data_IF_776382196424
#
_entry.id   IF_776382196424
#
_cell.length_a   1.000
_cell.length_b   1.000
_cell.length_c   1.000
_cell.angle_alpha   90.00
_cell.angle_beta   90.00
_cell.angle_gamma   90.00
#
_symmetry.space_group_name_H-M   'P 1'
#
loop_
_entity.id
_entity.type
_entity.pdbx_description
1 polymer ?
#
# COMPACT_ATOMS: atom_id res chain seq x y z
N UNK A 1 -17.02 1.41 -16.03
CA UNK A 1 -16.41 2.92 -15.02
C UNK A 1 -15.13 2.56 -14.29
N UNK A 2 -14.21 2.93 -15.38
CA UNK A 2 -12.42 2.59 -14.64
C UNK A 2 -12.73 2.77 -13.25
N UNK A 3 -11.91 2.34 -11.98
CA UNK A 3 -11.79 2.00 -10.88
C UNK A 3 -10.44 2.66 -10.77
N UNK A 4 -9.89 3.85 -11.00
CA UNK A 4 -8.51 4.79 -10.45
C UNK A 4 -8.21 4.56 -8.92
N UNK A 5 -7.22 3.45 -8.42
CA UNK A 5 -6.98 3.88 -6.79
C UNK A 5 -5.27 4.26 -6.87
N UNK A 6 -5.16 4.49 -6.10
CA UNK A 6 -4.19 4.92 -5.55
C UNK A 6 -3.56 4.45 -4.06
N UNK A 7 -1.99 4.50 -4.00
CA UNK A 7 -1.62 3.95 -2.80
C UNK A 7 -0.24 4.95 -2.43
N UNK A 8 0.04 4.67 -1.39
CA UNK A 8 1.23 5.64 -1.05
C UNK A 8 1.93 5.10 0.38
N UNK A 9 3.08 5.78 0.37
CA UNK A 9 3.90 4.86 1.96
C UNK A 9 4.91 6.60 1.62
N UNK A 10 4.83 7.19 2.83
CA UNK A 10 5.63 9.17 3.04
C UNK A 10 6.42 8.34 4.85
N UNK A 11 7.70 8.64 4.15
CA UNK A 11 8.35 8.27 5.09
C UNK A 11 8.50 10.31 5.23
N UNK A 12 8.01 10.38 6.47
CA UNK A 12 7.80 11.92 6.89
C UNK A 12 9.13 12.49 7.80
N UNK A 13 9.09 13.57 7.34
CA UNK A 13 11.08 14.49 7.96
C UNK A 13 10.64 14.47 9.11
N UNK A 14 12.30 14.35 9.89
CA UNK A 14 12.08 14.49 11.55
C UNK A 14 11.43 15.68 12.35
N UNK A 15 10.42 15.50 13.06
CA UNK A 15 10.14 16.50 13.72
C UNK A 15 8.43 17.22 12.89
N UNK A 16 7.84 16.48 11.95
CA UNK A 16 6.55 16.66 11.37
C UNK A 16 5.80 15.53 12.08
N UNK A 17 4.36 15.69 12.79
CA UNK A 17 3.44 15.23 13.04
C UNK A 17 2.99 14.78 11.81
N UNK A 18 2.76 13.43 12.09
CA UNK A 18 1.41 12.38 10.81
C UNK A 18 -0.09 12.97 10.94
N UNK A 19 -0.46 13.59 11.79
CA UNK A 19 -1.65 14.65 11.83
C UNK A 19 -1.76 15.08 10.80
N UNK A 20 -0.51 16.20 10.96
CA UNK A 20 -0.86 17.29 10.28
C UNK A 20 -0.42 16.77 9.30
N UNK A 21 0.36 15.95 8.61
CA UNK A 21 0.50 15.78 7.27
C UNK A 21 -0.99 15.45 6.78
N UNK A 22 -1.52 14.22 7.34
CA UNK A 22 -2.82 13.70 6.95
C UNK A 22 -3.77 14.72 6.88
N UNK A 23 -3.80 15.99 8.12
CA UNK A 23 -4.72 17.08 7.17
C UNK A 23 -4.61 17.80 5.88
N UNK A 24 -3.13 18.56 5.87
CA UNK A 24 -2.70 18.80 4.61
C UNK A 24 -3.20 17.65 3.47
N UNK A 25 -3.24 16.54 3.51
CA UNK A 25 -3.58 15.58 2.82
C UNK A 25 -5.25 15.34 2.34
N UNK A 26 -5.90 15.25 3.49
CA UNK A 26 -7.03 15.79 3.54
C UNK A 26 -7.44 17.24 2.95
N UNK A 27 -7.12 18.18 2.99
CA UNK A 27 -7.48 19.42 2.17
C UNK A 27 -6.97 19.59 0.83
N UNK A 28 -5.83 18.80 0.17
CA UNK A 28 -5.41 18.45 -0.69
C UNK A 28 -5.74 17.79 -2.21
N UNK A 29 -6.47 16.59 -1.02
CA UNK A 29 -7.08 15.53 -1.63
C UNK A 29 -8.58 15.26 -1.87
N UNK A 30 -9.54 15.79 -3.10
CA UNK A 30 -11.06 15.51 -2.47
C UNK A 30 -11.84 14.04 -2.27
N UNK A 31 -10.74 13.41 -2.47
CA UNK A 31 -11.65 11.63 -2.81
C UNK A 31 -11.31 11.15 -1.16
N UNK A 32 -11.82 9.80 -1.36
CA UNK A 32 -12.38 8.97 -0.14
C UNK A 32 -10.55 8.52 0.19
N UNK A 33 -10.20 9.24 1.15
CA UNK A 33 -8.78 8.29 1.94
C UNK A 33 -8.61 7.59 2.54
N UNK A 34 -8.17 6.29 3.01
CA UNK A 34 -7.91 5.24 4.23
C UNK A 34 -6.89 5.81 4.80
N UNK A 35 -5.96 6.01 5.76
CA UNK A 35 -4.81 6.47 6.14
C UNK A 35 -4.23 5.89 7.76
N UNK A 36 -3.26 5.44 7.82
CA UNK A 36 -2.75 4.90 8.93
C UNK A 36 -1.14 5.26 9.03
N UNK A 37 -0.76 5.45 10.55
CA UNK A 37 0.05 6.22 10.46
C UNK A 37 0.66 5.00 11.68
N UNK A 38 2.70 5.15 11.49
CA UNK A 38 3.39 3.91 12.15
C UNK A 38 4.44 4.69 12.56
N UNK A 39 4.27 5.69 13.25
CA UNK A 39 5.35 6.46 13.78
C UNK A 39 6.00 7.70 12.51
N UNK A 40 7.01 7.89 12.29
CA UNK A 40 7.01 8.56 11.13
C UNK A 40 6.75 8.26 9.51
N UNK A 41 5.91 7.07 9.47
CA UNK A 41 5.55 6.20 8.50
C UNK A 41 4.01 6.74 8.23
N UNK A 42 3.77 7.04 6.90
CA UNK A 42 2.01 7.17 7.21
C UNK A 42 2.21 6.57 5.34
N UNK A 43 0.71 5.81 5.91
CA UNK A 43 -0.05 4.70 4.48
C UNK A 43 -1.37 5.04 3.92
N UNK A 44 -1.44 5.25 2.78
CA UNK A 44 -2.28 5.83 2.58
C UNK A 44 -3.00 5.05 1.45
N UNK A 45 -4.03 4.88 1.25
CA UNK A 45 -5.14 4.33 0.02
C UNK A 45 -6.28 5.53 -0.43
N UNK A 46 -6.26 5.66 -1.59
CA UNK A 46 -7.20 6.44 -2.26
C UNK A 46 -8.16 5.40 -3.36
N UNK A 47 -9.47 5.39 -2.61
CA UNK A 47 -9.94 5.07 -3.91
C UNK A 47 -10.90 6.34 -4.84
N UNK A 48 -10.98 5.56 -5.91
CA UNK A 48 -11.12 6.72 -7.15
C UNK A 48 -10.50 8.16 -7.16
N UNK A 49 -9.13 7.89 -7.13
CA UNK A 49 -8.59 9.47 -6.93
C UNK A 49 -7.31 9.59 -7.70
N UNK A 50 -7.81 10.27 -9.56
CA UNK A 50 -6.99 10.37 -10.24
C UNK A 50 -5.62 11.01 -10.04
N UNK A 51 -6.13 12.62 -9.21
CA UNK A 51 -4.90 13.47 -8.64
C UNK A 51 -4.38 13.03 -7.76
N UNK A 52 -4.21 11.75 -7.41
CA UNK A 52 -3.73 11.16 -5.83
C UNK A 52 -1.50 11.10 -6.34
N UNK A 53 -1.56 11.01 -7.18
CA UNK A 53 -0.05 11.12 -7.35
C UNK A 53 0.47 12.75 -7.65
N UNK A 54 0.15 13.26 -8.11
CA UNK A 54 0.03 14.82 -8.55
C UNK A 54 0.25 15.09 -7.62
N UNK A 55 -1.12 14.98 -6.22
CA UNK A 55 -1.31 15.31 -4.92
C UNK A 55 0.11 15.30 -4.42
N UNK A 56 0.56 13.65 -4.06
CA UNK A 56 1.67 13.35 -3.91
C UNK A 56 3.10 13.99 -3.86
N UNK A 57 3.60 14.37 -5.24
CA UNK A 57 4.37 15.38 -5.87
C UNK A 57 4.07 16.62 -5.14
N UNK A 58 3.19 17.24 -4.59
CA UNK A 58 3.16 18.15 -4.37
C UNK A 58 3.71 18.31 -2.81
N UNK A 59 2.54 17.51 -2.26
CA UNK A 59 3.28 17.21 -0.46
C UNK A 59 4.28 17.07 -0.10
N UNK A 60 4.81 15.91 -0.89
CA UNK A 60 6.34 15.20 -0.25
C UNK A 60 7.43 16.54 0.25
N UNK A 61 8.45 17.43 -0.80
CA UNK A 61 8.80 18.42 -0.66
C UNK A 61 8.54 19.45 0.78
N UNK A 62 7.25 19.33 1.27
CA UNK A 62 7.60 20.01 2.54
C UNK A 62 7.18 19.08 3.54
N UNK A 63 6.98 18.16 3.55
CA UNK A 63 6.47 16.61 4.34
C UNK A 63 7.52 15.80 4.72
N UNK A 64 8.21 15.35 3.94
CA UNK A 64 8.45 13.77 3.80
C UNK A 64 9.74 14.00 2.78
N UNK A 65 10.45 12.65 3.96
CA UNK A 65 12.41 12.88 2.80
C UNK A 65 12.06 12.26 1.87
N UNK A 66 10.96 11.11 1.67
CA UNK A 66 10.59 10.11 0.43
C UNK A 66 9.17 9.71 0.88
N UNK A 67 9.05 9.01 -0.48
CA UNK A 67 8.04 8.34 -0.70
C UNK A 67 7.85 7.20 -1.65
N UNK A 68 6.57 6.54 -1.35
CA UNK A 68 6.53 5.27 -2.69
C UNK A 68 5.20 5.53 -2.84
N UNK A 69 5.08 5.87 -4.11
CA UNK A 69 3.66 5.94 -4.70
C UNK A 69 3.12 4.99 -5.81
N UNK A 70 1.92 4.36 -5.62
CA UNK A 70 1.39 3.13 -6.78
C UNK A 70 0.27 4.03 -7.76
N UNK A 71 -0.29 3.85 -8.72
CA UNK A 71 -1.28 3.88 -8.94
C UNK A 71 -1.96 3.14 -10.25
N UNK A 72 -2.87 2.60 -9.62
CA UNK A 72 -3.53 1.84 -10.23
C UNK A 72 -4.90 2.58 -11.75
N UNK A 73 -4.74 2.18 -13.16
CA UNK A 73 -5.58 2.96 -14.12
C UNK A 73 -6.20 1.80 -14.80
N UNK A 74 -6.72 1.00 -14.38
CA UNK A 74 -6.76 0.13 -14.72
C UNK A 74 -6.76 -0.62 -16.04
N UNK A 75 -7.23 -0.37 -17.18
CA UNK A 75 -7.07 -1.15 -18.84
C UNK A 75 -5.86 -0.28 -19.04
N UNK A 76 -4.86 0.80 -18.14
CA UNK A 76 -3.33 1.09 -18.38
C UNK A 76 -2.80 0.26 -17.25
N UNK A 77 -2.89 -0.02 -16.34
CA UNK A 77 -2.48 -0.97 -15.58
C UNK A 77 -1.89 0.02 -14.35
N UNK A 78 -0.71 -0.59 -13.56
CA UNK A 78 -0.55 0.32 -12.55
C UNK A 78 0.88 0.79 -12.71
N UNK A 79 1.43 2.31 -12.32
CA UNK A 79 2.30 3.03 -11.87
C UNK A 79 2.94 3.19 -11.19
N UNK A 80 3.72 2.76 -10.55
CA UNK A 80 5.00 2.71 -9.33
C UNK A 80 5.92 3.31 -9.59
N UNK A 81 6.26 4.58 -8.65
CA UNK A 81 7.04 5.21 -8.57
C UNK A 81 7.50 5.70 -6.91
N UNK A 82 9.21 6.45 -6.79
CA UNK A 82 9.48 6.47 -5.91
C UNK A 82 9.95 8.36 -6.02
N UNK A 83 8.99 9.04 -4.82
CA UNK A 83 9.37 10.75 -4.89
C UNK A 83 10.43 10.74 -3.91
N UNK A 84 11.61 11.32 -4.00
CA UNK A 84 12.37 12.28 -3.25
C UNK A 84 11.95 13.31 -2.55
N UNK A 85 12.73 13.94 -1.80
CA UNK A 85 12.70 15.26 -0.86
C UNK A 85 12.47 16.46 -2.27
N UNK A 86 12.80 16.25 -3.18
CA UNK A 86 12.80 17.75 -4.49
C UNK A 86 11.21 17.20 -4.85
N UNK A 87 10.64 16.14 -4.58
CA UNK A 87 9.34 15.20 -5.70
C UNK A 87 10.29 14.94 -6.97
N UNK A 88 11.55 14.89 -7.11
CA UNK A 88 11.76 14.02 -8.61
C UNK A 88 11.28 13.08 -8.13
N UNK A 89 10.38 12.49 -9.67
CA UNK A 89 9.74 10.77 -9.57
C UNK A 89 10.62 9.95 -10.48
N UNK A 90 11.12 9.13 -9.73
CA UNK A 90 11.92 7.47 -10.16
C UNK A 90 11.12 6.49 -9.90
N UNK A 91 10.83 6.35 -11.89
CA UNK A 91 9.94 5.06 -11.89
C UNK A 91 10.86 4.01 -11.44
N UNK A 92 9.63 3.18 -10.82
CA UNK A 92 10.41 1.72 -10.53
C UNK A 92 10.31 0.66 -11.34
N UNK A 93 8.37 0.81 -11.86
CA UNK A 93 7.91 -0.79 -12.25
C UNK A 93 6.47 -0.03 -12.66
N UNK A 94 6.22 -0.26 -14.00
CA UNK A 94 4.62 -0.76 -14.01
C UNK A 94 4.13 -1.84 -14.23
N UNK A 95 2.71 -2.11 -14.02
CA UNK A 95 1.88 -3.13 -14.69
C UNK A 95 1.56 -2.87 -15.59
N UNK A 96 1.27 -3.39 -17.14
CA UNK A 96 0.02 -3.17 -17.95
C UNK A 96 -1.01 -4.79 -18.27
N UNK A 97 -2.39 -4.26 -18.00
CA UNK A 97 -3.05 -5.47 -18.38
C UNK A 97 -2.77 -6.14 -19.95
N UNK A 98 -1.93 -5.56 -20.70
CA UNK A 98 -1.35 -6.37 -21.67
C UNK A 98 -0.34 -7.52 -21.16
N UNK A 99 0.14 -8.69 -20.64
CA UNK A 99 0.40 -9.52 -20.46
C UNK A 99 1.69 -9.69 -21.07
N UNK A 100 1.80 -9.58 -22.70
CA UNK A 100 2.53 -9.51 -23.60
C UNK A 100 3.79 -8.14 -23.66
N UNK A 101 3.18 -6.63 -22.75
CA UNK A 101 3.74 -5.75 -22.95
C UNK A 101 5.10 -5.97 -22.05
N UNK A 102 6.50 -5.34 -22.80
CA UNK A 102 7.52 -5.27 -21.84
C UNK A 102 7.63 -4.54 -21.15
N UNK A 103 8.56 -4.66 -20.09
CA UNK A 103 8.59 -3.57 -18.95
C UNK A 103 8.64 -2.14 -19.36
N UNK A 104 8.07 -1.32 -18.89
CA UNK A 104 8.54 0.11 -19.10
C UNK A 104 9.87 0.82 -19.42
N UNK A 105 10.03 1.11 -20.51
CA UNK A 105 11.68 1.69 -21.24
C UNK A 105 12.11 2.26 -19.69
N UNK A 106 11.80 3.00 -19.22
CA UNK A 106 11.97 3.56 -17.58
C UNK A 106 12.40 2.61 -16.30
N UNK A 107 12.22 1.50 -16.31
CA UNK A 107 12.64 0.44 -15.77
C UNK A 107 13.77 -0.18 -15.85
N UNK A 108 14.92 0.47 -15.50
CA UNK A 108 16.85 0.47 -15.97
C UNK A 108 17.32 0.21 -14.29
N UNK A 109 18.67 -0.29 -15.13
CA UNK A 109 19.09 -0.64 -13.64
C UNK A 109 19.80 0.43 -12.58
N UNK A 110 19.66 1.72 -13.95
CA UNK A 110 19.56 3.46 -13.13
C UNK A 110 18.95 3.77 -11.96
N UNK A 111 17.45 3.55 -13.00
CA UNK A 111 16.19 3.90 -11.88
C UNK A 111 16.27 3.21 -10.56
N UNK A 112 16.59 2.06 -10.91
CA UNK A 112 16.61 0.65 -9.69
C UNK A 112 17.81 1.23 -8.87
N UNK A 113 19.03 2.00 -8.85
CA UNK A 113 19.82 2.52 -8.17
C UNK A 113 19.13 3.21 -7.76
N UNK A 114 18.88 4.50 -8.29
CA UNK A 114 18.56 5.57 -7.84
C UNK A 114 17.28 6.01 -6.94
N UNK A 115 16.28 4.28 -6.91
CA UNK A 115 15.33 4.30 -5.64
C UNK A 115 15.88 3.68 -4.70
N UNK A 116 17.30 2.76 -4.91
CA UNK A 116 17.82 2.52 -3.66
C UNK A 116 18.61 3.12 -3.01
N UNK A 117 18.96 4.21 -3.71
CA UNK A 117 19.80 5.27 -2.92
C UNK A 117 18.58 6.21 -1.79
N UNK A 118 17.78 6.25 -2.45
CA UNK A 118 16.55 7.25 -1.93
C UNK A 118 15.84 6.38 -0.45
N UNK A 119 15.69 4.69 -0.79
CA UNK A 119 15.42 4.32 0.22
C UNK A 119 16.69 3.66 1.62
N UNK A 120 17.88 3.87 0.91
CA UNK A 120 19.10 2.85 1.83
C UNK A 120 18.52 1.65 1.69
N UNK A 121 18.01 1.41 0.57
CA UNK A 121 17.76 -0.27 0.43
C UNK A 121 19.19 -1.29 -0.62
N UNK A 122 19.29 -2.14 0.02
CA UNK A 122 19.57 -2.79 -1.22
C UNK A 122 19.37 -2.90 -2.89
N UNK A 123 20.17 -2.26 -4.12
CA UNK A 123 19.74 -2.35 -4.79
C UNK A 123 19.34 -3.38 -5.36
N UNK A 124 20.17 -4.75 -5.16
CA UNK A 124 20.93 -6.41 -5.85
C UNK A 124 19.08 -6.81 -5.45
N UNK A 125 18.67 -6.34 -4.35
CA UNK A 125 17.00 -6.72 -4.21
C UNK A 125 15.85 -6.27 -5.27
N UNK A 126 15.99 -4.84 -5.71
CA UNK A 126 15.54 -4.41 -6.85
C UNK A 126 15.55 -5.23 -7.92
N UNK A 127 16.87 -5.29 -8.53
CA UNK A 127 17.34 -6.51 -9.50
C UNK A 127 16.76 -7.59 -9.57
N UNK A 128 16.55 -8.46 -8.10
CA UNK A 128 16.10 -9.60 -8.20
C UNK A 128 14.41 -9.58 -8.30
N UNK A 129 13.69 -9.01 -8.15
CA UNK A 129 12.16 -8.48 -8.05
C UNK A 129 12.29 -8.60 -9.60
N UNK A 130 12.97 -7.14 -10.39
CA UNK A 130 13.08 -7.26 -12.19
C UNK A 130 13.43 -8.31 -12.53
N UNK A 131 14.46 -9.28 -12.77
CA UNK A 131 14.69 -10.02 -13.23
C UNK A 131 13.71 -11.58 -12.79
N UNK A 132 12.68 -11.62 -11.40
CA UNK A 132 11.67 -12.40 -11.23
C UNK A 132 10.44 -12.07 -12.27
N UNK A 133 10.33 -10.75 -12.29
CA UNK A 133 9.08 -9.98 -13.17
C UNK A 133 9.19 -10.91 -15.11
N UNK A 134 10.88 -10.17 -15.32
CA UNK A 134 10.64 -10.54 -16.79
C UNK A 134 10.61 -12.00 -17.02
N UNK A 135 10.77 -12.89 -16.09
CA UNK A 135 10.72 -14.42 -15.97
C UNK A 135 9.30 -14.59 -16.03
N UNK A 136 8.23 -14.15 -15.13
CA UNK A 136 7.07 -14.34 -14.84
C UNK A 136 6.12 -13.80 -15.30
N UNK A 137 6.45 -12.69 -15.97
CA UNK A 137 5.80 -12.06 -16.64
C UNK A 137 4.93 -11.07 -15.50
N UNK A 138 3.98 -9.94 -16.05
CA UNK A 138 2.70 -9.27 -15.16
C UNK A 138 1.60 -10.63 -14.80
N UNK A 139 1.88 -11.31 -13.46
CA UNK A 139 0.89 -12.35 -13.01
C UNK A 139 -0.42 -11.50 -13.35
N UNK A 140 -1.21 -11.47 -14.22
CA UNK A 140 -2.48 -10.77 -13.54
C UNK A 140 -3.68 -10.75 -12.92
N UNK A 141 -3.20 -11.78 -11.99
CA UNK A 141 -4.52 -12.81 -11.48
C UNK A 141 -4.46 -11.67 -9.94
N UNK A 142 -3.77 -10.98 -9.42
CA UNK A 142 -3.70 -10.76 -7.84
C UNK A 142 -3.27 -8.78 -8.08
N UNK A 143 -4.17 -8.01 -8.18
CA UNK A 143 -3.72 -6.47 -7.56
C UNK A 143 -2.67 -6.65 -6.19
N UNK A 144 -1.65 -6.93 -5.94
CA UNK A 144 -0.96 -6.86 -4.72
C UNK A 144 0.44 -7.47 -5.09
N UNK A 145 0.30 -8.60 -5.27
CA UNK A 145 1.86 -9.24 -4.89
C UNK A 145 2.87 -8.98 -5.66
N UNK A 146 2.99 -8.52 -6.79
CA UNK A 146 4.24 -7.98 -7.46
C UNK A 146 4.71 -6.66 -6.76
N UNK A 147 3.77 -5.58 -7.06
CA UNK A 147 4.13 -4.22 -6.43
C UNK A 147 4.54 -4.58 -5.26
N UNK A 148 3.99 -5.23 -4.18
CA UNK A 148 4.83 -5.50 -2.60
C UNK A 148 5.64 -5.57 -2.67
N UNK A 149 6.02 -6.49 -3.98
CA UNK A 149 7.31 -7.00 -3.48
C UNK A 149 8.61 -6.35 -4.05
N UNK A 150 8.41 -5.16 -4.85
CA UNK A 150 8.80 -3.96 -4.95
C UNK A 150 9.12 -2.47 -3.74
N UNK A 151 7.99 -2.55 -3.30
CA UNK A 151 7.83 -1.81 -1.86
C UNK A 151 8.68 -2.44 -0.49
N UNK A 152 8.30 -3.84 -0.35
CA UNK A 152 8.90 -4.56 0.73
C UNK A 152 11.05 -4.45 0.21
N UNK A 153 10.98 -5.13 -0.94
CA UNK A 153 12.57 -4.44 -1.13
C UNK A 153 13.10 -3.46 -0.97
N UNK A 154 11.96 -1.73 -0.76
CA UNK A 154 12.41 -0.85 -0.24
C UNK A 154 12.40 -0.76 1.38
N UNK A 155 12.34 -1.83 2.25
CA UNK A 155 11.61 -1.61 2.70
C UNK A 155 10.49 -0.72 3.95
N UNK A 156 9.38 -0.63 3.00
CA UNK A 156 8.36 -0.38 2.91
C UNK A 156 7.06 -1.24 2.98
N UNK A 157 6.69 -2.67 3.50
CA UNK A 157 5.73 -3.22 3.06
C UNK A 157 4.43 -2.57 2.95
N UNK A 158 3.59 -2.34 1.87
CA UNK A 158 1.95 -1.91 1.86
C UNK A 158 1.32 -2.11 2.94
N UNK A 159 0.10 -1.22 3.09
CA UNK A 159 -0.22 -1.19 5.00
C UNK A 159 -0.95 -2.60 5.06
N UNK A 160 -0.76 -3.46 5.85
CA UNK A 160 -1.14 -5.07 6.32
C UNK A 160 -2.71 -4.25 6.00
N UNK A 161 -3.25 -4.90 4.81
CA UNK A 161 -4.47 -4.78 4.23
C UNK A 161 -5.09 -6.30 5.65
N UNK A 162 -6.40 -5.72 6.19
CA UNK A 162 -6.50 -6.48 6.86
C UNK A 162 -7.78 -7.34 6.24
N UNK A 163 -6.68 -9.01 5.92
CA UNK A 163 -7.31 -9.73 5.98
C UNK A 163 -6.45 -10.80 6.54
N UNK A 164 -6.11 -10.83 7.78
CA UNK A 164 -6.02 -11.32 8.97
C UNK A 164 -6.13 -11.08 9.88
N UNK A 165 -6.92 -10.75 10.19
CA UNK A 165 -7.30 -10.04 12.41
C UNK A 165 -6.45 -11.94 13.18
N UNK A 166 -5.72 -11.36 13.70
CA UNK A 166 -4.90 -12.21 14.94
C UNK A 166 -5.80 -13.09 15.34
N UNK A 167 -6.29 -14.32 15.57
CA UNK A 167 -7.47 -14.77 15.92
C UNK A 167 -7.57 -14.20 17.45
N UNK A 168 -8.74 -13.66 17.58
CA UNK A 168 -9.04 -13.71 19.34
C UNK A 168 -8.96 -14.71 19.96
N UNK A 169 -8.34 -14.34 20.75
CA UNK A 169 -8.06 -15.10 22.12
C UNK A 169 -9.14 -14.69 22.64
N UNK A 170 -9.73 -16.32 23.05
CA UNK A 170 -10.84 -16.32 24.47
C UNK A 170 -12.05 -15.88 24.05
N UNK A 171 -13.16 -16.25 23.64
CA UNK A 171 -14.73 -16.15 23.90
C UNK A 171 -14.49 -17.90 24.48
N UNK A 172 -15.07 -17.94 25.68
CA UNK A 172 -15.68 -19.51 26.24
C UNK A 172 -16.80 -19.79 25.45
N UNK A 173 -17.33 -20.75 24.71
CA UNK A 173 -18.54 -20.71 24.26
C UNK A 173 -19.76 -20.85 25.43
N UNK A 174 -19.96 -19.52 25.07
CA UNK A 174 -22.07 -19.81 25.59
C UNK A 174 -22.45 -21.02 26.19
N UNK A 175 -22.72 -21.41 27.26
CA UNK A 175 -23.70 -22.56 27.55
C UNK A 175 -25.11 -22.09 26.70
N UNK A 176 -25.16 -23.51 25.74
CA UNK A 176 -26.16 -23.74 25.48
C UNK A 176 -27.39 -23.56 25.75
N UNK A 177 -27.81 -22.91 26.55
CA UNK A 177 -29.39 -23.23 27.20
C UNK A 177 -30.19 -23.55 26.56
N UNK A 178 -30.76 -24.58 26.30
CA UNK A 178 -31.26 -25.47 25.58
C UNK A 178 -32.72 -24.63 26.49
N UNK A 179 -34.51 -24.22 25.66
CA UNK A 179 -35.39 -23.98 26.44
C UNK A 179 -36.17 -24.85 25.58
N UNK A 180 -36.72 -25.97 26.08
CA UNK A 180 -38.08 -26.77 26.16
C UNK A 180 -38.25 -27.93 27.02
N UNK A 181 -39.03 -28.22 28.01
CA UNK A 181 -39.62 -29.48 28.55
C UNK A 181 -39.02 -29.50 29.80
N UNK A 182 -39.25 -29.95 31.17
CA UNK A 182 -41.31 -29.80 31.72
C UNK A 182 -40.99 -30.51 32.33
N UNK A 183 -42.35 -30.46 33.28
CA UNK A 183 -42.80 -30.75 34.48
C UNK A 183 -41.54 -30.87 36.16
N UNK A 184 -42.41 -30.63 37.10
CA UNK A 184 -42.17 -30.74 38.56
C UNK A 184 -42.36 -32.12 38.90
N UNK A 185 -42.66 -32.14 40.50
CA UNK A 185 -42.91 -31.34 41.06
C UNK A 185 -42.53 -31.51 42.59
N UNK A 186 -43.46 -30.48 43.14
CA UNK A 186 -43.09 -29.87 44.92
C UNK A 186 -42.89 -31.75 45.74
N UNK A 187 -42.21 -31.25 46.61
CA UNK A 187 -42.30 -32.22 48.16
C UNK A 187 -40.97 -31.77 48.49
N UNK A 188 -40.74 -31.39 49.38
CA UNK A 188 -41.32 -30.89 51.07
C UNK A 188 -40.41 -30.91 51.87
N UNK A 189 -40.43 -30.25 52.84
CA UNK A 189 -39.62 -30.18 54.06
C UNK A 189 -38.08 -29.77 54.15
#
# INVERSE_FOLDING_TARGET
MSSFSGWAVVDLSDGRDPGEFVGALCESCKDTLRVMAEGRRVYVYADYAPDFPSTMARLVPHWADRAITAADYDEFGVLNEVLGPDAESVHLASITEDSAAPLPANDTPETRRAAAVLFDADPALLDEVSATWSKDGALPGCLGEPYLRWWAALGAPGPRTSATAPSTPGRPPKASRDPRTGSGPRNGR
#
